data_IF_322227428919
#
_entry.id   IF_322227428919
#
_cell.length_a   1.000
_cell.length_b   1.000
_cell.length_c   1.000
_cell.angle_alpha   90.00
_cell.angle_beta   90.00
_cell.angle_gamma   90.00
#
_symmetry.space_group_name_H-M   'P 1'
#
loop_
_entity.id
_entity.type
_entity.pdbx_description
1 polymer ?
#
# COMPACT_ATOMS: atom_id res chain seq x y z
N UNK A 1 -30.84 -1.01 -84.50
CA UNK A 1 -29.82 -1.67 -83.43
C UNK A 1 -29.85 -1.82 -82.06
N UNK A 2 -30.48 -2.65 -81.33
CA UNK A 2 -31.19 -2.37 -79.75
C UNK A 2 -30.01 -2.81 -78.80
N UNK A 3 -29.39 -1.93 -77.96
CA UNK A 3 -28.78 -2.20 -77.06
C UNK A 3 -28.80 -2.84 -75.81
N UNK A 4 -28.13 -3.92 -75.74
CA UNK A 4 -27.75 -5.15 -74.62
C UNK A 4 -28.16 -4.80 -73.43
N UNK A 5 -28.34 -4.84 -72.64
CA UNK A 5 -28.41 -4.85 -71.37
C UNK A 5 -27.73 -5.57 -70.63
N UNK A 6 -26.74 -5.74 -69.82
CA UNK A 6 -25.83 -6.23 -69.02
C UNK A 6 -26.28 -6.47 -67.81
N UNK A 7 -26.97 -7.50 -67.15
CA UNK A 7 -27.64 -7.96 -66.12
C UNK A 7 -26.25 -7.52 -64.88
N UNK A 8 -25.73 -7.30 -63.90
CA UNK A 8 -24.90 -7.10 -62.80
C UNK A 8 -25.77 -8.29 -61.93
N UNK A 9 -24.88 -9.26 -62.25
CA UNK A 9 -24.65 -10.97 -60.43
C UNK A 9 -23.63 -9.71 -59.50
N UNK A 10 -24.20 -8.87 -58.51
CA UNK A 10 -23.62 -8.75 -57.71
C UNK A 10 -23.75 -10.32 -56.90
N UNK A 11 -22.23 -10.99 -57.19
CA UNK A 11 -22.15 -12.07 -55.88
C UNK A 11 -21.75 -11.48 -54.33
N UNK A 12 -22.66 -12.01 -53.04
CA UNK A 12 -22.60 -11.18 -51.71
C UNK A 12 -21.72 -12.54 -51.29
N UNK A 13 -20.37 -11.77 -51.19
CA UNK A 13 -19.49 -12.38 -50.34
C UNK A 13 -19.91 -12.28 -48.93
N UNK A 14 -20.68 -13.19 -48.58
CA UNK A 14 -20.78 -12.77 -46.64
C UNK A 14 -19.80 -13.17 -46.07
N UNK A 15 -18.93 -12.49 -45.88
CA UNK A 15 -17.90 -12.73 -44.70
C UNK A 15 -18.54 -13.60 -43.32
N UNK A 16 -18.72 -14.48 -43.06
CA UNK A 16 -18.97 -15.04 -41.79
C UNK A 16 -17.90 -14.40 -41.05
N UNK A 17 -17.83 -12.88 -40.42
CA UNK A 17 -17.01 -12.64 -39.12
C UNK A 17 -16.99 -13.96 -38.13
N UNK A 18 -16.10 -14.98 -38.10
CA UNK A 18 -16.09 -15.63 -36.84
C UNK A 18 -15.83 -14.97 -35.60
N UNK A 19 -16.84 -14.98 -34.77
CA UNK A 19 -16.33 -14.07 -33.90
C UNK A 19 -15.60 -15.16 -33.12
N UNK A 20 -13.72 -14.97 -33.12
CA UNK A 20 -12.99 -15.98 -32.29
C UNK A 20 -13.86 -15.46 -30.61
N UNK A 21 -13.63 -16.74 -30.31
CA UNK A 21 -14.03 -16.22 -28.85
C UNK A 21 -13.82 -15.56 -27.69
N UNK A 22 -13.64 -14.47 -27.81
CA UNK A 22 -12.79 -13.34 -26.86
C UNK A 22 -12.85 -14.39 -25.05
N UNK A 23 -11.59 -15.00 -25.24
CA UNK A 23 -11.70 -15.83 -23.78
C UNK A 23 -11.31 -14.60 -23.04
N UNK A 24 -11.87 -13.93 -22.70
CA UNK A 24 -12.00 -13.36 -21.64
C UNK A 24 -11.28 -14.09 -20.47
N UNK A 25 -10.21 -12.89 -20.24
CA UNK A 25 -9.40 -12.93 -18.42
C UNK A 25 -10.12 -13.46 -17.57
N UNK A 26 -11.55 -13.47 -17.36
CA UNK A 26 -12.80 -13.32 -16.66
C UNK A 26 -12.55 -14.50 -15.21
N UNK A 27 -11.26 -15.19 -15.27
CA UNK A 27 -11.37 -16.56 -14.46
C UNK A 27 -9.75 -16.39 -13.48
N UNK A 28 -9.25 -15.65 -14.18
CA UNK A 28 -7.62 -15.46 -13.71
C UNK A 28 -7.23 -14.72 -12.71
N UNK A 29 -6.79 -15.16 -11.70
CA UNK A 29 -6.38 -14.47 -10.02
C UNK A 29 -6.07 -13.01 -10.57
N UNK A 30 -6.28 -11.79 -9.79
CA UNK A 30 -5.44 -10.21 -10.03
C UNK A 30 -4.80 -10.80 -8.78
N UNK A 31 -3.51 -10.65 -8.85
CA UNK A 31 -2.47 -10.25 -7.27
C UNK A 31 -2.39 -8.34 -7.83
N UNK A 32 -2.00 -7.54 -6.65
CA UNK A 32 -0.96 -6.40 -6.07
C UNK A 32 -0.17 -6.76 -5.48
N UNK A 33 0.93 -6.18 -6.04
CA UNK A 33 1.95 -6.29 -5.24
C UNK A 33 2.46 -5.10 -4.94
N UNK A 34 2.61 -4.69 -3.62
CA UNK A 34 2.15 -2.89 -2.93
C UNK A 34 4.02 -3.25 -2.20
N UNK A 35 4.61 -2.58 -1.87
CA UNK A 35 5.00 -2.07 -1.21
C UNK A 35 5.12 -0.80 -0.17
N UNK A 36 5.33 -0.91 1.37
CA UNK A 36 5.08 0.20 2.15
C UNK A 36 6.28 0.63 2.45
N UNK A 37 5.83 1.58 3.26
CA UNK A 37 6.73 2.45 4.24
C UNK A 37 7.68 3.36 2.70
N UNK A 38 7.10 3.89 1.76
CA UNK A 38 7.91 4.92 0.83
C UNK A 38 7.94 6.18 1.51
N UNK A 39 9.46 6.82 1.87
CA UNK A 39 9.51 7.81 3.11
C UNK A 39 9.71 7.71 4.27
N UNK A 40 10.57 6.30 4.54
CA UNK A 40 10.95 6.15 6.41
C UNK A 40 12.20 7.26 5.70
N UNK A 41 12.62 6.01 4.86
CA UNK A 41 14.57 6.40 5.39
C UNK A 41 14.72 6.49 3.94
N UNK A 42 16.06 6.76 3.30
CA UNK A 42 16.69 7.11 2.15
C UNK A 42 16.77 5.49 1.53
N UNK A 43 17.32 4.28 1.99
CA UNK A 43 17.63 3.26 2.00
C UNK A 43 16.43 2.28 1.53
N UNK A 44 15.21 3.19 1.83
CA UNK A 44 13.57 2.43 1.59
C UNK A 44 13.33 3.23 0.21
N UNK A 45 13.52 4.67 0.40
CA UNK A 45 13.08 4.97 -1.03
C UNK A 45 14.03 4.63 -2.06
N UNK A 46 15.03 4.00 -2.13
CA UNK A 46 15.56 3.57 -3.26
C UNK A 46 15.15 2.09 -3.54
N UNK A 47 15.04 1.17 -2.42
CA UNK A 47 14.54 -0.31 -2.65
C UNK A 47 12.95 -0.23 -2.96
N UNK A 48 12.32 1.25 -2.93
CA UNK A 48 10.99 0.56 -3.27
C UNK A 48 10.79 1.33 -4.61
N UNK A 49 11.87 2.30 -5.24
CA UNK A 49 12.04 2.16 -6.99
C UNK A 49 12.28 1.50 -7.53
N UNK A 50 13.60 0.83 -6.94
CA UNK A 50 14.38 -0.36 -7.65
C UNK A 50 13.28 -1.59 -7.74
N UNK A 51 12.33 -2.06 -6.52
CA UNK A 51 11.15 -3.00 -7.18
C UNK A 51 10.16 -2.75 -7.62
N UNK A 52 10.08 -1.35 -8.11
CA UNK A 52 9.20 -0.88 -9.24
C UNK A 52 10.00 -1.19 -10.49
N UNK A 53 10.91 -0.55 -10.96
CA UNK A 53 11.54 -0.18 -12.16
C UNK A 53 12.20 -1.41 -12.08
N UNK A 54 12.79 -2.80 -11.36
CA UNK A 54 13.52 -3.46 -12.08
C UNK A 54 12.60 -4.74 -11.52
N UNK A 55 11.81 -4.66 -10.67
CA UNK A 55 11.24 -5.77 -10.05
C UNK A 55 9.58 -6.07 -10.13
N UNK A 56 8.88 -6.31 -9.68
CA UNK A 56 7.23 -7.04 -10.16
C UNK A 56 6.24 -5.83 -9.14
N UNK A 57 6.99 -5.04 -8.29
CA UNK A 57 5.97 -4.36 -7.02
C UNK A 57 5.01 -3.21 -8.61
N UNK A 58 3.71 -2.73 -8.31
CA UNK A 58 3.33 -1.79 -8.94
C UNK A 58 2.01 -1.32 -8.63
N UNK A 59 2.21 -1.00 -7.02
CA UNK A 59 2.00 0.04 -6.12
C UNK A 59 2.87 0.21 -4.70
N UNK A 60 2.97 1.42 -3.69
CA UNK A 60 3.62 1.63 -2.95
C UNK A 60 2.45 2.47 -1.70
N UNK A 61 3.11 2.50 -0.76
CA UNK A 61 2.40 3.13 -0.14
C UNK A 61 3.26 4.20 1.05
N UNK A 62 3.09 5.64 1.18
CA UNK A 62 3.69 6.73 0.67
C UNK A 62 3.29 7.23 2.31
N UNK A 63 4.78 7.72 3.34
CA UNK A 63 4.04 8.09 4.46
C UNK A 63 4.92 9.76 5.14
N UNK A 64 3.67 10.75 4.66
CA UNK A 64 4.36 12.13 4.61
C UNK A 64 4.57 12.86 6.12
N UNK A 65 4.56 11.89 7.00
CA UNK A 65 4.88 12.03 8.48
C UNK A 65 6.55 11.99 8.57
N UNK A 66 7.06 11.00 7.49
CA UNK A 66 8.40 10.69 7.95
C UNK A 66 9.60 11.53 7.31
N UNK A 67 10.90 11.76 7.83
CA UNK A 67 11.82 12.55 7.31
C UNK A 67 12.49 12.46 5.77
N UNK A 68 12.14 11.29 5.33
CA UNK A 68 12.62 11.18 3.85
C UNK A 68 11.46 11.53 2.58
N UNK A 69 10.08 11.62 3.29
CA UNK A 69 8.94 11.96 2.40
C UNK A 69 9.41 12.91 0.82
N UNK A 70 9.42 14.13 1.67
CA UNK A 70 10.62 15.20 0.19
C UNK A 70 11.27 14.08 -0.93
N UNK A 71 12.08 13.57 0.14
CA UNK A 71 12.63 12.64 -1.55
C UNK A 71 11.63 11.82 -2.30
N UNK A 72 10.94 10.76 -1.39
CA UNK A 72 9.79 10.70 -1.95
C UNK A 72 9.32 10.82 -3.22
N UNK A 73 8.47 12.06 -3.00
CA UNK A 73 7.76 12.78 -3.47
C UNK A 73 8.58 13.24 -5.17
N UNK A 74 9.68 13.25 -4.90
CA UNK A 74 10.87 13.77 -6.06
C UNK A 74 10.83 12.20 -6.37
N UNK A 75 10.78 11.28 -6.15
CA UNK A 75 11.03 9.79 -6.70
C UNK A 75 9.82 9.08 -7.75
N UNK A 76 8.72 9.69 -6.43
CA UNK A 76 7.17 9.54 -7.22
C UNK A 76 7.00 9.77 -8.54
N UNK A 77 7.59 11.53 -8.76
CA UNK A 77 7.12 12.34 -10.13
C UNK A 77 8.09 11.76 -11.13
N UNK A 78 9.14 10.98 -10.68
CA UNK A 78 10.25 10.44 -11.89
C UNK A 78 9.35 9.50 -12.54
N UNK A 79 8.59 8.74 -11.48
CA UNK A 79 7.56 7.58 -11.84
C UNK A 79 6.34 7.15 -11.96
N UNK A 80 5.70 8.20 -12.78
CA UNK A 80 4.48 8.66 -13.00
C UNK A 80 3.83 7.17 -12.95
N UNK A 81 3.80 6.10 -13.29
CA UNK A 81 3.08 4.99 -13.37
C UNK A 81 2.96 4.18 -12.52
N UNK A 82 3.53 4.57 -11.22
CA UNK A 82 3.53 3.85 -10.27
C UNK A 82 2.12 4.10 -9.66
N UNK A 83 1.66 3.15 -9.13
CA UNK A 83 0.29 3.28 -8.05
C UNK A 83 0.51 3.59 -6.63
N UNK A 84 0.17 4.75 -6.22
CA UNK A 84 0.39 5.01 -4.98
C UNK A 84 -0.56 5.25 -4.20
N UNK A 85 -0.71 4.57 -2.42
CA UNK A 85 -1.40 4.86 -1.68
C UNK A 85 -1.04 5.97 -0.33
N UNK A 86 -1.93 6.06 0.07
CA UNK A 86 -1.58 6.92 1.15
C UNK A 86 -1.10 5.89 2.78
N UNK A 87 -0.49 5.92 3.03
CA UNK A 87 -0.23 5.26 4.43
C UNK A 87 -0.22 5.96 5.63
N UNK A 88 -1.32 5.93 5.83
CA UNK A 88 -1.64 6.58 7.52
C UNK A 88 -1.50 6.37 8.41
N UNK A 89 -0.72 7.30 9.00
CA UNK A 89 0.02 6.91 10.14
C UNK A 89 -0.01 7.58 11.58
N UNK A 90 -0.07 6.84 12.42
CA UNK A 90 -0.17 7.57 13.94
C UNK A 90 1.14 6.70 14.89
N UNK A 91 2.03 5.66 14.29
CA UNK A 91 2.85 5.45 15.38
C UNK A 91 4.13 5.58 14.95
N UNK A 92 5.03 5.56 15.36
CA UNK A 92 6.41 6.06 14.61
C UNK A 92 7.12 4.08 14.93
N UNK A 93 8.74 4.47 14.60
CA UNK A 93 9.50 3.31 14.67
C UNK A 93 10.31 3.22 16.41
N UNK A 94 10.99 2.47 16.71
CA UNK A 94 11.88 2.04 17.39
C UNK A 94 12.56 3.22 18.06
N UNK A 95 13.73 2.65 19.06
CA UNK A 95 14.65 3.88 19.07
C UNK A 95 15.15 5.15 18.29
N UNK A 96 15.50 4.52 17.55
CA UNK A 96 16.43 5.39 16.22
C UNK A 96 15.74 6.23 15.14
N UNK A 97 14.43 5.71 14.88
CA UNK A 97 13.27 6.35 13.82
C UNK A 97 12.42 6.75 14.46
N UNK A 98 11.63 8.14 14.65
CA UNK A 98 11.06 8.91 15.37
C UNK A 98 9.98 9.53 14.41
N UNK A 99 8.89 9.42 14.43
CA UNK A 99 8.08 10.85 13.26
C UNK A 99 7.25 11.20 14.40
N UNK A 100 7.44 12.66 13.90
CA UNK A 100 5.83 13.45 14.73
C UNK A 100 4.78 13.78 13.68
N UNK A 101 3.51 13.93 14.36
CA UNK A 101 2.24 14.10 13.80
C UNK A 101 2.65 15.62 12.98
N UNK A 102 1.89 15.78 11.79
CA UNK A 102 1.60 17.03 11.72
C UNK A 102 0.67 17.94 12.35
N UNK A 103 0.40 17.83 13.06
CA UNK A 103 -0.49 18.27 13.75
C UNK A 103 -0.26 18.18 15.37
N UNK A 104 -1.45 18.89 16.03
CA UNK A 104 -1.00 19.35 17.40
C UNK A 104 -2.06 17.86 17.99
N UNK A 105 -1.64 16.64 18.71
CA UNK A 105 -1.79 15.56 18.84
C UNK A 105 -1.72 15.10 20.04
N UNK A 106 -1.21 15.38 21.16
CA UNK A 106 -0.48 15.06 22.49
C UNK A 106 -1.47 13.63 23.21
N UNK A 107 -2.28 12.92 22.85
CA UNK A 107 -3.19 11.91 23.10
C UNK A 107 -2.33 10.96 22.55
N UNK A 108 -1.81 11.38 21.14
CA UNK A 108 -0.87 10.25 20.32
C UNK A 108 0.41 10.01 20.61
N UNK A 109 0.65 10.62 21.42
CA UNK A 109 2.43 11.02 21.36
C UNK A 109 3.45 11.20 22.99
N UNK A 110 4.29 10.50 22.75
CA UNK A 110 5.21 10.88 24.07
C UNK A 110 5.79 11.86 24.92
N UNK A 111 5.96 11.97 25.60
CA UNK A 111 6.36 13.50 26.39
C UNK A 111 7.05 14.73 25.24
N UNK A 112 7.98 13.51 24.43
CA UNK A 112 9.20 14.22 24.01
C UNK A 112 8.32 14.64 22.01
N UNK A 113 7.06 14.57 22.25
CA UNK A 113 6.36 14.69 20.80
C UNK A 113 6.36 14.00 20.02
N UNK A 114 6.85 12.56 20.26
CA UNK A 114 6.78 11.63 18.99
C UNK A 114 5.66 10.63 18.64
N UNK A 115 5.19 10.21 18.04
CA UNK A 115 4.47 8.76 17.89
C UNK A 115 4.75 7.91 18.66
N UNK A 116 3.76 7.43 19.77
CA UNK A 116 4.32 6.13 20.37
C UNK A 116 4.88 4.51 19.28
N UNK A 117 5.82 4.29 19.54
CA UNK A 117 5.83 3.27 18.43
C UNK A 117 5.67 2.09 18.51
N UNK A 118 4.13 1.91 18.82
CA UNK A 118 3.63 0.52 18.22
C UNK A 118 1.63 0.82 18.57
N UNK A 119 0.65 -0.05 17.31
CA UNK A 119 -0.42 -0.23 18.02
C UNK A 119 -0.86 -0.72 18.85
N UNK A 120 -0.28 -2.18 19.71
CA UNK A 120 -1.10 -2.85 20.42
C UNK A 120 -0.17 -3.12 21.59
N UNK A 121 -0.74 -3.17 22.58
CA UNK A 121 0.15 -3.57 23.58
C UNK A 121 1.58 -4.86 23.70
N UNK A 122 3.04 -4.71 24.20
CA UNK A 122 3.49 -5.60 24.48
C UNK A 122 4.23 -5.39 24.90
N UNK A 123 4.41 -7.05 26.18
CA UNK A 123 4.64 -7.49 27.31
C UNK A 123 6.05 -6.77 27.53
N UNK A 124 6.90 -6.61 26.65
CA UNK A 124 8.64 -6.39 26.40
C UNK A 124 8.84 -4.55 26.73
N UNK A 125 7.79 -3.96 26.01
CA UNK A 125 7.44 -2.69 25.76
C UNK A 125 6.40 -1.99 26.50
N UNK A 126 5.79 -2.22 27.85
CA UNK A 126 4.60 -1.72 28.39
C UNK A 126 4.79 -0.41 28.80
N UNK A 127 3.76 0.53 28.39
CA UNK A 127 3.23 1.51 28.30
C UNK A 127 3.41 2.36 26.96
N UNK A 128 4.04 1.74 25.72
CA UNK A 128 4.48 2.24 24.55
C UNK A 128 3.77 2.20 23.03
N UNK A 129 2.14 1.62 23.41
CA UNK A 129 1.69 1.16 22.44
C UNK A 129 0.16 2.77 22.82
N UNK A 130 -0.17 2.94 20.93
CA UNK A 130 -1.67 3.64 21.31
C UNK A 130 -2.71 3.22 22.21
N UNK A 131 -2.81 2.14 22.09
CA UNK A 131 -3.91 1.15 22.98
C UNK A 131 -3.97 1.25 24.12
N UNK A 132 -2.99 1.57 24.64
CA UNK A 132 -2.67 1.54 26.06
C UNK A 132 -2.77 3.13 26.45
N UNK A 133 -2.82 4.18 25.56
CA UNK A 133 -3.31 5.58 25.42
C UNK A 133 -4.76 6.10 25.77
N UNK A 134 -5.06 6.87 26.26
CA UNK A 134 -6.08 7.59 25.98
C UNK A 134 -6.52 8.55 25.14
N UNK A 135 -5.99 7.72 23.73
CA UNK A 135 -6.35 8.67 22.47
C UNK A 135 -7.45 8.89 22.35
N UNK A 136 -7.55 10.48 21.59
CA UNK A 136 -8.93 11.27 21.21
C UNK A 136 -9.33 10.74 19.38
N UNK A 137 -10.01 10.55 18.95
CA UNK A 137 -10.62 10.34 17.77
C UNK A 137 -10.95 11.71 17.01
N UNK A 138 -10.65 12.65 17.94
CA UNK A 138 -10.57 13.99 17.40
C UNK A 138 -9.31 14.29 16.69
N UNK A 139 -8.12 14.16 17.92
CA UNK A 139 -6.81 14.32 17.35
C UNK A 139 -6.51 13.17 15.87
N UNK A 140 -7.09 12.12 16.22
CA UNK A 140 -6.79 11.05 15.10
C UNK A 140 -7.03 11.46 14.09
N UNK A 141 -8.62 12.30 13.59
CA UNK A 141 -9.32 12.62 12.56
C UNK A 141 -8.21 14.36 12.08
N UNK A 142 -8.15 14.73 13.03
CA UNK A 142 -7.04 16.28 12.71
C UNK A 142 -6.01 15.67 12.31
N UNK A 143 -5.47 14.72 12.56
CA UNK A 143 -3.82 13.83 11.67
C UNK A 143 -4.20 13.57 10.71
N UNK A 144 -5.13 12.21 10.58
CA UNK A 144 -5.57 11.82 9.03
C UNK A 144 -5.63 13.03 7.96
N UNK A 145 -6.58 13.51 7.91
CA UNK A 145 -7.15 15.19 7.19
C UNK A 145 -5.56 15.79 6.71
N UNK A 146 -4.88 16.28 7.84
CA UNK A 146 -3.86 16.72 7.83
C UNK A 146 -2.60 16.24 6.62
N UNK A 147 -2.33 14.96 6.95
CA UNK A 147 -1.40 13.68 6.26
C UNK A 147 -2.27 13.15 4.93
N UNK A 148 -3.58 13.81 4.32
CA UNK A 148 -4.45 13.03 3.11
C UNK A 148 -4.06 14.83 2.52
N UNK A 149 -4.27 15.86 2.72
CA UNK A 149 -4.52 17.10 2.49
C UNK A 149 -2.65 17.43 1.81
N UNK A 150 -2.17 16.89 2.82
CA UNK A 150 -0.39 16.98 2.40
C UNK A 150 0.23 16.05 1.20
N UNK A 151 -0.44 15.03 1.34
CA UNK A 151 -0.28 14.17 0.39
C UNK A 151 -0.90 14.12 -1.58
N UNK A 152 -2.47 14.76 -1.45
CA UNK A 152 -2.92 15.17 -2.23
C UNK A 152 -2.12 16.12 -3.30
N UNK A 153 -1.67 17.41 -2.06
CA UNK A 153 -1.14 18.54 -3.20
C UNK A 153 0.36 17.82 -3.36
N UNK A 154 0.80 17.36 -2.93
CA UNK A 154 2.35 16.78 -3.32
C UNK A 154 2.59 15.64 -4.64
N UNK A 155 1.32 14.78 -4.44
CA UNK A 155 1.48 13.36 -5.35
C UNK A 155 0.00 13.35 -6.21
N UNK A 156 0.00 13.44 -7.20
CA UNK A 156 -0.73 13.65 -7.79
C UNK A 156 -1.71 12.21 -8.44
N UNK A 157 -0.75 11.05 -8.40
CA UNK A 157 -1.17 9.95 -8.57
C UNK A 157 -1.75 9.22 -7.66
N UNK A 158 -2.23 10.29 -6.35
CA UNK A 158 -2.41 9.32 -5.14
C UNK A 158 -3.68 8.45 -5.46
N UNK A 159 -3.79 7.13 -5.19
CA UNK A 159 -5.15 6.66 -5.72
C UNK A 159 -5.94 6.17 -4.51
N UNK A 160 -6.03 5.90 -3.28
CA UNK A 160 -6.08 4.74 -2.22
C UNK A 160 -5.63 5.70 -0.60
N UNK A 161 -5.80 5.09 0.14
CA UNK A 161 -5.51 5.01 1.17
C UNK A 161 -5.30 3.17 2.29
N UNK A 162 -4.37 3.48 2.78
CA UNK A 162 -3.73 2.40 4.43
C UNK A 162 -3.21 2.53 5.38
N UNK A 163 -3.20 2.36 6.19
CA UNK A 163 -2.87 2.38 7.23
C UNK A 163 -1.48 1.54 7.75
N UNK A 164 -0.39 2.50 8.08
CA UNK A 164 0.40 1.54 8.66
C UNK A 164 0.20 1.42 10.41
N UNK A 165 1.04 -0.21 10.46
CA UNK A 165 0.72 -0.78 11.44
C UNK A 165 -0.62 -0.93 12.24
N UNK A 166 -1.85 -1.39 11.21
CA UNK A 166 -2.90 -1.47 11.26
C UNK A 166 -4.15 -0.32 12.13
N UNK A 167 -3.27 1.27 11.61
CA UNK A 167 -3.68 2.89 12.25
C UNK A 167 -5.20 2.91 11.62
N UNK A 168 -5.51 2.22 10.81
CA UNK A 168 -6.82 2.71 9.92
C UNK A 168 -7.96 1.43 10.57
N UNK A 169 -7.34 0.97 11.51
CA UNK A 169 -8.64 -0.60 11.88
C UNK A 169 -8.59 -0.86 13.05
N UNK A 170 -7.62 -0.71 14.04
CA UNK A 170 -7.26 -0.62 15.83
C UNK A 170 -8.19 -0.55 15.89
N UNK A 171 -9.49 0.06 16.17
CA UNK A 171 -10.61 0.12 16.93
C UNK A 171 -11.93 0.11 15.74
N UNK A 172 -13.13 -0.33 16.09
CA UNK A 172 -14.26 0.10 15.32
C UNK A 172 -14.50 1.59 14.98
N UNK A 173 -14.33 2.57 16.23
CA UNK A 173 -14.69 4.11 15.84
C UNK A 173 -13.43 4.53 14.96
N UNK A 174 -12.27 4.05 14.51
CA UNK A 174 -11.19 4.62 14.27
C UNK A 174 -11.38 3.95 12.61
N UNK A 175 -11.79 2.57 12.64
CA UNK A 175 -12.19 2.37 11.51
C UNK A 175 -13.34 2.97 10.91
N UNK A 176 -14.62 3.28 11.16
CA UNK A 176 -15.87 4.51 10.85
C UNK A 176 -15.46 5.65 10.74
N UNK A 177 -14.53 6.63 11.32
CA UNK A 177 -14.03 7.45 10.83
C UNK A 177 -13.03 7.28 9.72
N UNK A 178 -11.94 6.29 9.10
CA UNK A 178 -11.80 5.93 7.47
C UNK A 178 -12.10 5.75 6.46
N UNK A 179 -13.56 5.12 6.55
CA UNK A 179 -14.24 4.81 5.88
C UNK A 179 -15.17 6.20 5.46
N UNK A 180 -15.36 7.25 6.55
CA UNK A 180 -15.99 8.58 6.23
C UNK A 180 -14.82 9.33 5.81
N UNK A 181 -13.49 9.69 5.61
CA UNK A 181 -12.96 10.44 5.54
C UNK A 181 -12.39 9.57 3.77
N UNK A 182 -12.29 8.29 4.06
CA UNK A 182 -12.51 7.54 1.89
C UNK A 182 -13.09 7.81 1.09
N UNK A 183 -14.89 8.17 1.58
CA UNK A 183 -15.76 8.52 1.14
C UNK A 183 -15.51 10.16 0.55
N UNK A 184 -14.83 10.94 1.93
CA UNK A 184 -15.22 12.57 1.63
C UNK A 184 -13.87 13.09 1.01
N UNK A 185 -13.14 12.44 0.75
CA UNK A 185 -11.45 12.68 -0.53
C UNK A 185 -11.45 11.87 -1.40
N UNK A 186 -12.73 10.80 -1.96
CA UNK A 186 -12.77 9.84 -2.42
C UNK A 186 -11.46 9.39 -2.84
N UNK A 187 -10.58 8.72 -2.11
CA UNK A 187 -9.65 7.80 -1.82
C UNK A 187 -10.45 6.76 -0.83
N UNK A 188 -10.54 5.47 -2.04
CA UNK A 188 -10.85 4.15 -1.01
C UNK A 188 -10.01 3.72 -0.59
N UNK A 189 -10.23 3.06 0.57
CA UNK A 189 -9.52 2.42 2.04
C UNK A 189 -9.26 0.83 1.53
N UNK A 190 -8.42 0.10 1.35
CA UNK A 190 -7.91 -0.94 0.79
C UNK A 190 -7.38 -1.92 1.93
N UNK A 191 -7.26 -1.80 3.27
CA UNK A 191 -6.95 -2.13 4.17
C UNK A 191 -7.96 -3.42 4.79
N UNK A 192 -7.39 -4.57 5.84
CA UNK A 192 -8.07 -5.58 5.73
C UNK A 192 -9.24 -5.09 6.33
N UNK A 193 -8.78 -4.43 7.18
CA UNK A 193 -10.81 -3.58 8.29
C UNK A 193 -11.63 -3.02 7.25
N UNK A 194 -11.26 -3.26 5.50
CA UNK A 194 -12.19 -2.16 5.05
C UNK A 194 -13.58 -3.38 4.97
N UNK A 195 -14.78 -2.77 4.99
CA UNK A 195 -15.95 -3.88 4.59
C UNK A 195 -16.23 -3.72 3.00
N UNK A 196 -16.19 -2.74 2.34
CA UNK A 196 -16.07 -2.33 0.84
C UNK A 196 -16.07 -3.04 -0.02
N UNK A 197 -17.22 -4.06 -0.26
CA UNK A 197 -17.16 -5.32 -1.21
C UNK A 197 -15.95 -5.10 -2.39
N UNK A 198 -15.65 -3.57 -2.69
CA UNK A 198 -14.90 -3.55 -4.51
C UNK A 198 -13.56 -3.34 -4.26
N UNK A 199 -12.93 -3.65 -2.89
CA UNK A 199 -11.85 -3.18 -2.58
C UNK A 199 -11.11 -4.57 -1.63
N UNK A 200 -11.85 -5.32 -1.74
CA UNK A 200 -11.87 -6.83 -1.01
C UNK A 200 -10.45 -7.81 -1.89
N UNK A 201 -9.63 -7.61 -0.77
CA UNK A 201 -8.36 -8.38 -1.06
C UNK A 201 -8.23 -9.53 -0.30
N UNK A 202 -7.48 -10.67 -0.54
CA UNK A 202 -7.17 -11.89 0.10
C UNK A 202 -5.80 -11.51 0.73
N UNK A 203 -5.52 -11.32 1.35
CA UNK A 203 -3.78 -10.96 2.10
C UNK A 203 -3.29 -12.19 1.29
N UNK A 204 -2.29 -12.43 0.97
CA UNK A 204 -1.01 -13.71 1.03
C UNK A 204 0.31 -13.22 1.53
N UNK A 205 1.34 -14.13 1.88
CA UNK A 205 2.58 -13.54 2.29
C UNK A 205 3.73 -14.95 2.57
N UNK A 206 4.70 -14.78 2.92
CA UNK A 206 5.15 -15.93 3.05
C UNK A 206 5.13 -16.71 3.73
N UNK A 207 5.27 -18.35 4.18
CA UNK A 207 4.75 -19.29 4.87
C UNK A 207 5.67 -19.29 6.28
N UNK A 208 5.84 -18.06 6.94
CA UNK A 208 6.79 -17.92 8.12
C UNK A 208 7.91 -16.89 7.65
N UNK A 209 8.77 -16.38 8.64
CA UNK A 209 9.95 -15.77 8.49
C UNK A 209 10.62 -16.48 7.47
N UNK A 210 11.43 -15.55 6.97
CA UNK A 210 12.47 -15.44 5.74
C UNK A 210 13.68 -15.01 5.75
N UNK A 211 15.04 -15.50 5.67
CA UNK A 211 15.41 -14.78 5.99
C UNK A 211 17.05 -14.62 4.96
N UNK A 212 16.47 -15.22 3.64
CA UNK A 212 17.53 -15.08 2.73
C UNK A 212 16.64 -14.91 1.39
N UNK A 213 16.84 -13.94 0.11
CA UNK A 213 16.47 -13.88 -0.92
C UNK A 213 15.36 -15.38 -1.76
N UNK A 214 16.28 -16.06 -1.80
CA UNK A 214 15.90 -17.82 -1.99
C UNK A 214 14.95 -18.06 -1.50
N UNK A 215 14.87 -18.31 0.31
CA UNK A 215 13.52 -18.33 1.24
C UNK A 215 12.02 -17.93 0.61
N UNK A 216 12.39 -16.65 0.81
CA UNK A 216 11.70 -15.37 0.56
C UNK A 216 10.83 -15.57 -1.57
N UNK A 217 11.28 -16.41 -2.54
CA UNK A 217 11.20 -16.62 -3.50
C UNK A 217 10.65 -17.69 -3.74
N UNK A 218 10.89 -19.10 -2.70
CA UNK A 218 10.85 -19.65 -3.01
C UNK A 218 8.91 -20.29 -2.35
N UNK A 219 8.83 -19.18 -1.15
CA UNK A 219 7.84 -19.09 -0.19
C UNK A 219 6.69 -18.03 -0.98
N UNK A 220 6.92 -17.35 -2.16
CA UNK A 220 6.00 -16.53 -2.89
C UNK A 220 5.84 -17.44 -3.83
N UNK A 221 6.46 -18.43 -4.81
CA UNK A 221 5.90 -19.07 -5.57
C UNK A 221 5.41 -20.50 -4.84
N UNK A 222 5.19 -20.84 -3.92
CA UNK A 222 4.51 -21.47 -3.41
C UNK A 222 3.02 -20.74 -2.93
N UNK A 223 2.84 -19.13 -2.91
CA UNK A 223 1.73 -18.56 -2.62
C UNK A 223 1.19 -18.55 -3.86
N UNK A 224 1.92 -17.82 -4.52
CA UNK A 224 1.17 -18.01 -6.13
C UNK A 224 0.47 -19.12 -6.84
N UNK A 225 0.78 -20.25 -6.19
CA UNK A 225 0.34 -21.76 -6.60
C UNK A 225 -1.11 -21.82 -6.30
N UNK A 226 -1.53 -21.24 -4.97
CA UNK A 226 -2.83 -21.56 -4.02
C UNK A 226 -3.34 -20.78 -4.56
N UNK A 227 -3.32 -19.66 -5.54
CA UNK A 227 -4.12 -18.75 -6.05
C UNK A 227 -5.43 -18.93 -6.69
N UNK A 228 -6.75 -18.87 -6.80
CA UNK A 228 -7.77 -19.28 -7.18
C UNK A 228 -7.99 -18.16 -7.90
N UNK A 229 -8.90 -18.95 -9.57
CA UNK A 229 -9.27 -18.05 -10.51
C UNK A 229 -10.47 -17.00 -10.04
N UNK A 230 -10.41 -16.26 -10.66
CA UNK A 230 -11.48 -15.10 -10.12
C UNK A 230 -11.25 -13.97 -8.80
N UNK A 231 -10.21 -14.53 -7.81
CA UNK A 231 -10.13 -13.82 -6.75
C UNK A 231 -9.22 -12.69 -7.03
N UNK A 232 -9.23 -11.89 -5.99
CA UNK A 232 -8.09 -10.85 -5.50
C UNK A 232 -7.29 -10.56 -4.72
N UNK A 233 -6.43 -10.59 -5.21
CA UNK A 233 -5.01 -11.00 -3.85
C UNK A 233 -3.96 -9.79 -4.11
N UNK A 234 -3.55 -9.52 -2.46
CA UNK A 234 -2.70 -8.70 -1.87
C UNK A 234 -1.52 -9.48 -1.65
N UNK A 235 -0.30 -8.81 -2.02
CA UNK A 235 1.48 -8.97 -1.31
C UNK A 235 1.73 -8.03 -0.83
N UNK A 236 2.37 -8.02 0.55
CA UNK A 236 3.22 -6.70 0.34
C UNK A 236 4.40 -7.15 1.24
N UNK A 237 5.08 -6.20 0.93
CA UNK A 237 6.71 -6.43 1.30
C UNK A 237 7.03 -5.11 1.91
N UNK A 238 8.11 -4.86 2.77
CA UNK A 238 9.25 -3.83 3.42
C UNK A 238 10.95 -3.88 2.54
N UNK A 239 10.77 -2.92 1.62
CA UNK A 239 12.05 -3.46 0.91
C UNK A 239 12.80 -2.23 1.28
N UNK A 240 14.44 -2.50 1.57
CA UNK A 240 15.59 -1.73 2.17
C UNK A 240 16.44 -2.26 1.77
N UNK A 241 17.70 -1.17 1.06
CA UNK A 241 18.66 -2.03 0.44
C UNK A 241 19.24 -2.03 2.01
N UNK A 242 19.97 -3.14 1.77
CA UNK A 242 21.22 -3.48 2.98
C UNK A 242 23.08 -2.48 2.42
N UNK A 243 22.67 -1.52 3.36
CA UNK A 243 23.06 -0.57 3.82
C UNK A 243 23.45 -0.02 5.37
N UNK A 244 24.61 0.73 5.44
CA UNK A 244 24.89 1.15 6.75
C UNK A 244 24.01 2.38 7.35
N UNK A 245 23.16 2.60 6.62
CA UNK A 245 22.10 3.33 7.06
C UNK A 245 20.76 2.48 7.63
N UNK A 246 20.46 1.14 7.40
CA UNK A 246 19.67 0.14 7.88
C UNK A 246 20.34 -0.76 8.52
N UNK A 247 21.76 -0.67 8.63
CA UNK A 247 22.15 -1.44 9.52
C UNK A 247 22.28 -0.33 10.51
N UNK A 248 22.63 0.71 10.94
CA UNK A 248 22.84 1.41 11.98
C UNK A 248 20.98 1.91 12.40
N UNK A 249 20.27 1.68 11.47
CA UNK A 249 18.85 1.39 11.94
C UNK A 249 18.22 0.00 12.56
N UNK A 250 19.12 -1.03 12.33
CA UNK A 250 18.46 -2.15 12.83
C UNK A 250 19.29 -2.72 14.05
N UNK A 251 20.98 -2.06 13.94
CA UNK A 251 21.24 -2.25 15.37
C UNK A 251 21.42 -1.55 16.70
N UNK A 252 20.00 -1.34 16.96
CA UNK A 252 19.53 -0.28 17.91
C UNK A 252 18.17 -0.85 18.16
N UNK A 253 17.53 -1.18 17.40
CA UNK A 253 16.18 -1.84 17.12
C UNK A 253 16.43 -3.19 17.52
N UNK A 254 15.74 -3.81 18.62
CA UNK A 254 15.10 -5.49 18.83
C UNK A 254 14.79 -5.68 17.35
N UNK A 255 14.86 -7.39 17.34
CA UNK A 255 14.07 -7.46 16.15
C UNK A 255 12.47 -7.06 15.78
N UNK A 256 12.30 -6.45 14.83
CA UNK A 256 10.72 -5.57 14.75
C UNK A 256 9.67 -6.79 14.67
N UNK A 257 8.44 -6.66 15.41
CA UNK A 257 7.80 -7.26 15.22
C UNK A 257 7.16 -8.32 14.05
N UNK A 258 7.77 -7.31 12.66
CA UNK A 258 7.54 -7.97 12.13
C UNK A 258 8.30 -9.14 10.98
N UNK A 259 9.53 -9.02 12.03
CA UNK A 259 11.00 -9.82 11.81
C UNK A 259 10.61 -11.58 12.52
N UNK A 260 9.40 -11.52 13.27
CA UNK A 260 9.12 -12.35 14.21
C UNK A 260 7.52 -13.42 13.58
#
# INVERSE_FOLDING_TARGET
>A
MKPLRLKNMIAGCLLAAGALPVWGQSGAPTLVIRIDDLGALHSVNEACIQTYRSGIARSVEVMPVAAWYPEAIKMLKENPGLDVGLHLVITSEWENVKWRPLTHCPSLTDENGYFYPMMFPNPAYPGQSIMEQKWDIKEIEQEFRAQIETTLKSIPQLSHLSGHMLSTGFSKEVNELVQRLAKEYNLPSIDRMDSSKDYRFTYIGYDGPKRTAEEKEASFIKALEKLQPGQRYLFLDHPALDNDEMKTCLLYTSPSPRDM
#
